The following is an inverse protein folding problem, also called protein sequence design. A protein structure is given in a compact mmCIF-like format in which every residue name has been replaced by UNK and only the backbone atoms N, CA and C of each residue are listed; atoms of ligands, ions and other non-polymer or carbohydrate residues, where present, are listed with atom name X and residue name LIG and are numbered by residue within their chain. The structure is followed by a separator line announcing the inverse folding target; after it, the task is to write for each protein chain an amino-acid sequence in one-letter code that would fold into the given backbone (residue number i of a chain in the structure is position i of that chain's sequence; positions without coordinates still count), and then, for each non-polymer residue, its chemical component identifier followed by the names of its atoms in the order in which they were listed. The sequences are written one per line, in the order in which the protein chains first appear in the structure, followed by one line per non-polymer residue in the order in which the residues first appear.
data_IF_269313868004
#
_entry.id   IF_269313868004
#
_cell.length_a   1.000
_cell.length_b   1.000
_cell.length_c   1.000
_cell.angle_alpha   90.00
_cell.angle_beta   90.00
_cell.angle_gamma   90.00
#
_symmetry.space_group_name_H-M   'P 1'
#
loop_
_entity.id
_entity.type
_entity.pdbx_description
1 polymer ?
#
# COMPACT_ATOMS: atom_id res chain seq x y z
N UNK A 1 17.80 7.01 0.66
CA UNK A 1 16.63 6.14 0.50
C UNK A 1 16.31 6.03 -0.72
N UNK A 2 16.07 5.43 -1.36
CA UNK A 2 15.43 5.34 -2.73
C UNK A 2 14.20 5.27 -2.84
N UNK A 3 13.73 6.23 -3.15
CA UNK A 3 11.95 6.10 -3.33
C UNK A 3 11.19 4.47 -3.93
N UNK A 4 11.82 4.19 -5.04
CA UNK A 4 11.80 3.30 -5.30
C UNK A 4 11.78 1.94 -4.49
N UNK A 5 12.31 1.21 -3.69
CA UNK A 5 12.76 0.75 -2.33
C UNK A 5 11.36 0.95 -1.16
N UNK A 6 10.82 2.04 -0.81
CA UNK A 6 9.65 2.34 -0.50
C UNK A 6 8.66 1.86 -0.96
N UNK A 7 8.64 2.05 -2.31
CA UNK A 7 7.34 1.69 -3.04
C UNK A 7 6.76 0.14 -3.61
N UNK A 8 8.33 -0.16 -3.82
CA UNK A 8 8.21 -1.63 -3.75
C UNK A 8 7.98 -2.52 -1.97
N UNK A 9 8.46 -1.73 -0.86
CA UNK A 9 7.94 -2.71 0.41
C UNK A 9 6.66 -2.36 0.64
N UNK A 10 6.37 -1.25 0.17
CA UNK A 10 4.81 -0.53 0.54
C UNK A 10 3.89 -1.95 -0.52
N UNK A 11 4.38 -2.38 -1.94
CA UNK A 11 3.65 -2.87 -2.78
C UNK A 11 3.75 -4.74 -1.72
N UNK A 12 4.66 -4.93 -1.15
CA UNK A 12 4.81 -6.44 -0.75
C UNK A 12 4.02 -6.60 0.46
N UNK A 13 3.76 -5.39 1.25
CA UNK A 13 3.30 -5.21 2.33
C UNK A 13 1.37 -5.54 2.02
N UNK A 14 0.94 -4.52 1.19
CA UNK A 14 -0.47 -5.08 0.23
C UNK A 14 -0.31 -6.25 -0.30
N UNK A 15 0.67 -6.58 -0.71
CA UNK A 15 -0.13 -7.94 -0.86
C UNK A 15 -0.15 -9.04 0.19
N UNK A 16 0.82 -8.89 1.46
CA UNK A 16 0.60 -9.74 2.65
C UNK A 16 -0.61 -9.27 3.64
N UNK A 17 -1.17 -8.10 3.32
CA UNK A 17 -2.85 -7.77 3.96
C UNK A 17 -3.76 -8.40 3.43
N UNK A 18 -3.65 -8.85 2.21
CA UNK A 18 -4.73 -9.82 1.18
C UNK A 18 -5.71 -8.61 1.26
N UNK A 19 -5.76 -7.73 0.78
CA UNK A 19 -6.53 -6.18 -0.26
C UNK A 19 -7.19 -7.00 -1.08
N UNK A 20 -8.09 -6.34 -0.86
CA UNK A 20 -9.67 -7.13 -1.88
C UNK A 20 -9.32 -5.84 -3.46
N UNK A 21 -8.96 -6.56 -4.35
CA UNK A 21 -8.34 -5.61 -5.68
C UNK A 21 -9.78 -5.27 -6.46
N UNK A 22 -11.23 -5.66 -6.08
CA UNK A 22 -11.69 -5.77 -6.75
C UNK A 22 -12.79 -4.73 -6.17
N UNK A 23 -12.43 -4.32 -4.65
CA UNK A 23 -13.05 -3.23 -4.31
C UNK A 23 -12.36 -1.55 -4.70
N UNK A 24 -12.99 -0.45 -4.04
CA UNK A 24 -12.16 0.63 -4.13
C UNK A 24 -11.80 0.70 -3.34
N UNK A 25 -10.63 1.52 -3.03
CA UNK A 25 -9.78 1.99 -1.65
C UNK A 25 -10.88 2.05 -0.74
N UNK A 26 -11.79 2.97 -0.67
CA UNK A 26 -12.81 3.01 0.61
C UNK A 26 -13.78 2.23 0.73
N UNK A 27 -14.15 0.84 0.23
CA UNK A 27 -14.74 -0.44 0.07
C UNK A 27 -13.94 -1.37 1.13
N UNK A 28 -12.55 -0.92 0.69
CA UNK A 28 -11.47 -1.85 2.06
C UNK A 28 -12.15 -1.92 3.03
N UNK A 29 -12.06 -3.20 4.11
CA UNK A 29 -11.88 -3.21 5.27
C UNK A 29 -11.42 -2.62 5.85
N UNK A 30 -11.80 -1.54 6.52
CA UNK A 30 -10.72 -0.85 7.55
C UNK A 30 -9.75 -1.66 8.64
N UNK A 31 -9.91 -2.32 8.81
CA UNK A 31 -8.85 -3.30 10.07
C UNK A 31 -7.73 -4.06 9.30
N UNK A 32 -7.76 -3.63 7.41
CA UNK A 32 -6.76 -4.01 6.75
C UNK A 32 -6.14 -3.41 6.49
N UNK A 33 -6.74 -2.18 5.94
CA UNK A 33 -5.73 -0.49 6.07
C UNK A 33 -5.04 -0.40 7.17
N UNK A 34 -5.58 -0.71 8.40
CA UNK A 34 -5.12 -0.19 9.68
C UNK A 34 -3.91 -0.86 9.76
N UNK A 35 -4.10 -2.27 9.56
CA UNK A 35 -2.88 -3.34 9.80
C UNK A 35 -1.76 -3.21 8.39
N UNK A 36 -2.31 -2.67 6.84
CA UNK A 36 -1.34 -2.37 6.11
C UNK A 36 -0.40 -0.94 6.82
N UNK A 37 -0.97 -0.05 7.40
CA UNK A 37 0.07 0.97 8.01
C UNK A 37 0.55 0.40 8.99
N UNK A 38 0.60 0.41 9.81
CA UNK A 38 1.45 -0.25 11.24
C UNK A 38 2.62 -1.07 10.33
N UNK A 39 2.23 -1.96 9.51
CA UNK A 39 3.69 -2.41 8.64
C UNK A 39 4.17 -1.69 7.96
N UNK A 40 4.24 -0.72 7.45
CA UNK A 40 4.96 0.34 6.58
C UNK A 40 5.16 1.27 7.56
N UNK A 41 4.56 1.55 8.29
CA UNK A 41 5.47 2.67 9.41
C UNK A 41 6.40 1.64 10.03
N UNK A 42 6.52 0.13 10.22
CA UNK A 42 7.46 -0.61 10.99
C UNK A 42 8.46 -0.96 10.19
N UNK A 43 8.18 -0.97 9.00
CA UNK A 43 9.24 -1.02 8.08
C UNK A 43 9.99 0.05 7.32
N UNK A 44 9.41 1.14 7.49
CA UNK A 44 10.08 2.57 7.11
C UNK A 44 9.81 3.45 7.65
N UNK A 45 10.08 3.69 9.39
CA UNK A 45 10.11 4.46 10.51
C UNK A 45 10.52 6.02 9.73
N UNK A 46 10.81 6.00 8.68
CA UNK A 46 11.11 7.25 8.53
C UNK A 46 9.92 8.00 8.06
N UNK A 47 8.86 7.52 7.56
CA UNK A 47 7.59 7.41 7.21
C UNK A 47 6.27 8.26 8.52
N UNK A 48 6.97 7.10 9.67
CA UNK A 48 6.44 7.66 11.01
C UNK A 48 6.32 9.46 11.38
N UNK A 49 6.98 10.02 10.69
CA UNK A 49 7.56 11.70 10.68
C UNK A 49 5.86 12.54 10.23
N UNK A 50 5.22 11.43 9.37
CA UNK A 50 4.10 12.25 8.26
C UNK A 50 2.75 12.05 9.72
N UNK A 51 2.63 13.14 10.22
CA UNK A 51 1.25 13.34 11.38
C UNK A 51 0.23 12.27 10.51
N UNK A 52 -0.75 11.89 10.79
CA UNK A 52 -2.11 11.10 10.73
C UNK A 52 -1.77 10.13 9.59
N UNK A 53 -0.75 9.52 9.19
CA UNK A 53 -0.22 9.04 8.17
C UNK A 53 -0.93 8.77 6.74
N UNK A 54 -0.57 10.48 6.65
CA UNK A 54 -1.17 10.78 5.03
C UNK A 54 0.11 10.12 4.15
N UNK A 55 1.31 10.32 4.37
CA UNK A 55 2.02 9.94 3.29
C UNK A 55 2.04 8.39 2.77
N UNK A 56 1.89 7.45 4.01
CA UNK A 56 1.79 5.96 4.09
C UNK A 56 0.35 5.32 3.19
N UNK A 57 -0.92 6.64 2.95
CA UNK A 57 -1.86 6.38 2.94
C UNK A 57 -1.52 6.94 1.32
N UNK A 58 -0.72 7.55 1.12
CA UNK A 58 -1.09 8.54 -0.53
C UNK A 58 -0.30 7.35 -1.11
N UNK A 59 0.34 6.51 -0.25
CA UNK A 59 1.69 5.90 -0.91
C UNK A 59 0.45 4.66 -1.71
N UNK A 60 0.07 4.21 -0.47
CA UNK A 60 -0.62 2.46 -0.69
C UNK A 60 -1.74 2.99 -2.00
N UNK A 61 -2.36 4.22 -1.77
CA UNK A 61 -3.43 4.89 -3.08
C UNK A 61 -2.89 4.48 -4.33
N UNK A 62 -1.14 5.11 -4.27
CA UNK A 62 -0.76 5.46 -6.04
C UNK A 62 -0.60 4.12 -6.33
N UNK A 63 0.11 3.04 -4.86
CA UNK A 63 0.62 1.86 -5.80
C UNK A 63 -1.36 0.51 -6.23
N UNK A 64 -2.37 1.07 -5.05
CA UNK A 64 -3.33 0.28 -5.76
C UNK A 64 -3.81 0.45 -6.85
N UNK A 65 -3.74 1.91 -7.06
CA UNK A 65 -4.24 2.50 -8.42
C UNK A 65 -3.26 1.95 -9.28
N UNK A 66 -2.15 2.07 -9.54
CA UNK A 66 -1.54 1.74 -10.32
C UNK A 66 -1.52 0.07 -10.99
N UNK A 67 -1.68 -0.33 -9.67
CA UNK A 67 -1.42 -1.86 -9.92
C UNK A 67 -3.09 -2.35 -10.44
N UNK A 68 -4.25 -1.74 -9.94
CA UNK A 68 -5.51 -1.85 -10.73
C UNK A 68 -5.46 -1.61 -11.96
N UNK A 69 -4.63 -0.39 -12.68
CA UNK A 69 -4.67 -0.02 -13.97
C UNK A 69 -3.95 -0.35 -14.60
N UNK A 70 -2.86 -1.64 -14.30
CA UNK A 70 -2.07 -2.53 -15.28
C UNK A 70 -3.08 -3.66 -14.91
N UNK A 71 -4.13 -3.78 -16.78
CA UNK A 71 -4.02 -5.10 -16.74
C UNK A 71 -3.38 -6.12 -16.07
N UNK A 72 -3.93 -7.19 -15.34
CA UNK A 72 -3.22 -8.26 -15.15
C UNK A 72 -2.86 -9.15 -16.72
N UNK A 73 -1.49 -8.57 -17.25
CA UNK A 73 -0.89 -9.00 -18.23
C UNK A 73 -0.41 -10.60 -18.45
N UNK A 74 -1.76 -11.18 -18.84
CA UNK A 74 -2.08 -12.78 -18.81
C UNK A 74 -0.30 -13.38 -18.02
N UNK A 75 -0.64 -13.97 -16.87
CA UNK A 75 0.57 -15.16 -16.96
C UNK A 75 0.60 -15.82 -18.38
N UNK A 76 2.16 -16.01 -18.61
CA UNK A 76 2.64 -17.12 -19.90
C UNK A 76 3.68 -17.81 -18.94
#
# INVERSE_FOLDING_TARGET
MDWLCIQNNVCDMLAGVHIDWELDWKGQQNRKLVKLFDAVEEAEPSLCHFQNQWAVEYLAKEVFTTTRHIPHAGTI
#
